data_IF_192889052715
#
_entry.id   IF_192889052715
#
_cell.length_a   1.000
_cell.length_b   1.000
_cell.length_c   1.000
_cell.angle_alpha   90.00
_cell.angle_beta   90.00
_cell.angle_gamma   90.00
#
_symmetry.space_group_name_H-M   'P 1'
#
loop_
_entity.id
_entity.type
_entity.pdbx_description
1 polymer ?
#
# COMPACT_ATOMS: atom_id res chain seq x y z
N UNK A 1 -3.22 -19.21 -16.96
CA UNK A 1 -2.29 -18.28 -18.02
C UNK A 1 -2.93 -18.71 -18.99
N UNK A 2 -3.19 -17.29 -20.19
CA UNK A 2 -3.72 -17.78 -21.05
C UNK A 2 -2.51 -17.88 -22.56
N UNK A 3 -3.01 -18.75 -23.19
CA UNK A 3 -1.71 -18.70 -24.41
C UNK A 3 -1.40 -17.44 -25.23
N UNK A 4 -2.08 -16.60 -24.94
CA UNK A 4 -1.99 -14.83 -25.37
C UNK A 4 -0.70 -14.15 -24.36
N UNK A 5 -1.02 -14.61 -22.64
CA UNK A 5 -0.40 -14.63 -21.82
C UNK A 5 0.83 -14.75 -21.79
N UNK A 6 1.05 -16.11 -22.09
CA UNK A 6 2.56 -16.79 -22.68
C UNK A 6 3.07 -16.30 -23.87
N UNK A 7 2.51 -16.16 -24.43
CA UNK A 7 3.41 -15.17 -26.26
C UNK A 7 3.64 -13.89 -25.51
N UNK A 8 3.09 -12.91 -25.03
CA UNK A 8 3.57 -11.82 -24.07
C UNK A 8 4.68 -11.93 -23.38
N UNK A 9 4.89 -12.58 -22.52
CA UNK A 9 5.58 -13.08 -21.81
C UNK A 9 7.19 -13.89 -22.29
N UNK A 10 6.91 -14.47 -23.33
CA UNK A 10 8.22 -15.19 -24.27
C UNK A 10 8.75 -14.04 -25.01
N UNK A 11 8.11 -12.50 -25.94
CA UNK A 11 8.86 -11.96 -26.40
C UNK A 11 8.90 -10.97 -25.62
N UNK A 12 10.44 -10.35 -25.80
CA UNK A 12 11.09 -9.31 -24.40
C UNK A 12 10.33 -7.98 -24.91
N UNK A 13 10.61 -7.90 -26.07
CA UNK A 13 9.74 -6.43 -26.58
C UNK A 13 8.49 -6.47 -26.37
N UNK A 14 7.81 -7.47 -27.01
CA UNK A 14 5.97 -7.07 -26.72
C UNK A 14 5.87 -6.73 -25.20
N UNK A 15 6.52 -7.67 -24.32
CA UNK A 15 6.10 -7.87 -23.01
C UNK A 15 6.50 -5.97 -22.13
N UNK A 16 7.75 -5.65 -22.86
CA UNK A 16 7.98 -4.26 -22.59
C UNK A 16 6.56 -3.34 -22.68
N UNK A 17 6.51 -3.37 -24.05
CA UNK A 17 5.27 -2.24 -24.73
C UNK A 17 3.75 -2.08 -23.99
N UNK A 18 3.62 -4.10 -23.59
CA UNK A 18 2.25 -3.91 -22.87
C UNK A 18 2.69 -3.45 -21.63
N UNK A 19 3.69 -3.88 -20.97
CA UNK A 19 4.12 -2.96 -19.35
C UNK A 19 4.56 -1.97 -19.31
N UNK A 20 4.53 -1.06 -20.59
CA UNK A 20 4.51 0.53 -20.63
C UNK A 20 3.00 0.48 -20.76
N UNK A 21 2.22 0.01 -21.24
CA UNK A 21 0.86 0.89 -20.98
C UNK A 21 0.26 0.71 -19.93
N UNK A 22 0.64 -0.65 -19.18
CA UNK A 22 -0.21 -1.11 -18.00
C UNK A 22 1.00 0.09 -16.68
N UNK A 23 2.12 0.27 -17.08
CA UNK A 23 2.34 1.27 -16.34
C UNK A 23 2.47 2.96 -16.75
N UNK A 24 1.98 2.85 -17.41
CA UNK A 24 1.87 4.58 -17.84
C UNK A 24 2.57 4.80 -18.33
N UNK A 25 3.88 4.23 -18.98
CA UNK A 25 5.28 4.84 -19.59
C UNK A 25 6.35 4.94 -18.67
N UNK A 26 6.07 4.54 -17.28
CA UNK A 26 7.10 4.81 -15.99
C UNK A 26 8.14 3.97 -16.46
N UNK A 27 9.25 4.44 -16.29
CA UNK A 27 10.91 4.51 -16.22
C UNK A 27 11.12 3.02 -15.49
N UNK A 28 9.80 2.38 -14.52
CA UNK A 28 10.53 1.08 -14.13
C UNK A 28 10.14 0.11 -14.92
N UNK A 29 9.41 0.23 -15.92
CA UNK A 29 9.53 -0.90 -17.06
C UNK A 29 9.83 -2.12 -16.67
N UNK A 30 11.06 -1.42 -17.37
CA UNK A 30 12.56 -2.20 -17.57
C UNK A 30 12.48 -3.47 -16.26
N UNK A 31 12.18 -2.59 -15.21
CA UNK A 31 12.71 -3.79 -13.74
C UNK A 31 11.31 -4.27 -13.35
N UNK A 32 10.18 -4.07 -14.10
CA UNK A 32 9.76 -4.88 -14.06
C UNK A 32 8.98 -6.12 -15.26
N UNK A 33 9.48 -5.52 -16.34
CA UNK A 33 10.17 -6.95 -17.58
C UNK A 33 10.99 -7.68 -16.94
N UNK A 34 11.91 -7.32 -16.48
CA UNK A 34 13.31 -7.94 -15.55
C UNK A 34 12.72 -9.60 -14.55
N UNK A 35 11.94 -8.84 -13.88
CA UNK A 35 11.19 -9.51 -12.67
C UNK A 35 10.31 -10.38 -13.22
N UNK A 36 9.35 -9.97 -14.42
CA UNK A 36 8.26 -10.86 -14.94
C UNK A 36 8.91 -11.91 -15.74
N UNK A 37 10.35 -11.60 -16.77
CA UNK A 37 11.14 -12.61 -17.26
C UNK A 37 11.48 -13.40 -16.69
N UNK A 38 12.27 -13.04 -14.74
CA UNK A 38 12.22 -14.17 -14.00
C UNK A 38 11.48 -14.99 -13.29
N UNK A 39 10.71 -14.37 -13.39
CA UNK A 39 9.37 -15.56 -12.37
C UNK A 39 8.83 -16.44 -13.46
N UNK A 40 8.75 -16.08 -14.92
CA UNK A 40 7.98 -16.70 -15.99
C UNK A 40 9.54 -17.86 -16.24
N UNK A 41 10.41 -17.87 -16.35
CA UNK A 41 11.47 -18.93 -16.22
C UNK A 41 11.60 -19.77 -15.13
N UNK A 42 11.39 -18.96 -14.18
CA UNK A 42 11.11 -19.77 -12.75
C UNK A 42 9.76 -20.91 -12.72
N UNK A 43 8.93 -20.40 -13.08
CA UNK A 43 7.54 -21.35 -14.03
C UNK A 43 7.59 -22.04 -14.73
N UNK A 44 8.82 -22.44 -15.33
CA UNK A 44 8.78 -23.13 -16.78
C UNK A 44 8.11 -22.76 -17.81
N UNK A 45 7.69 -21.31 -17.66
CA UNK A 45 6.93 -21.02 -19.35
C UNK A 45 5.55 -21.28 -19.00
N UNK A 46 5.05 -21.78 -17.92
CA UNK A 46 3.45 -22.51 -17.82
C UNK A 46 3.20 -21.36 -17.03
N UNK A 47 3.38 -20.52 -16.08
CA UNK A 47 3.57 -20.02 -15.00
C UNK A 47 4.26 -18.94 -14.54
N UNK A 48 3.42 -18.01 -13.72
CA UNK A 48 4.79 -16.96 -13.05
C UNK A 48 4.91 -17.59 -11.59
N UNK A 49 6.23 -18.19 -11.33
CA UNK A 49 6.42 -18.55 -10.04
C UNK A 49 7.30 -17.56 -8.97
N UNK A 50 7.09 -17.10 -8.02
CA UNK A 50 7.42 -16.36 -7.47
C UNK A 50 9.17 -17.08 -7.18
N UNK A 51 9.57 -15.77 -7.25
CA UNK A 51 11.29 -15.58 -6.79
C UNK A 51 11.23 -14.11 -5.87
N UNK A 52 12.09 -14.36 -5.08
CA UNK A 52 12.74 -13.10 -4.47
C UNK A 52 12.94 -11.97 -5.48
N UNK A 53 12.53 -10.61 -5.26
CA UNK A 53 13.12 -10.13 -6.19
C UNK A 53 12.61 -8.46 -4.85
N UNK A 54 13.73 -7.70 -5.37
CA UNK A 54 14.02 -6.41 -4.51
C UNK A 54 13.43 -5.30 -4.85
N UNK A 55 12.61 -4.53 -4.52
CA UNK A 55 11.55 -3.35 -4.58
C UNK A 55 12.42 -2.21 -3.64
N UNK A 56 12.94 -1.70 -3.48
CA UNK A 56 13.39 -0.10 -2.89
C UNK A 56 12.47 0.53 -3.09
N UNK A 57 11.41 0.79 -3.93
CA UNK A 57 10.16 1.56 -4.03
C UNK A 57 9.11 1.31 -3.30
N UNK A 58 9.31 -0.14 -3.06
CA UNK A 58 8.35 -0.77 -2.44
C UNK A 58 8.19 -1.07 -0.95
N UNK A 59 9.36 -1.28 -0.93
CA UNK A 59 9.87 -1.26 1.01
C UNK A 59 9.27 0.22 1.70
N UNK A 60 10.00 1.39 0.83
CA UNK A 60 10.43 2.29 1.62
C UNK A 60 8.79 2.93 1.46
N UNK A 61 7.50 2.32 0.46
CA UNK A 61 6.24 3.14 0.84
C UNK A 61 5.82 1.99 1.59
N UNK A 62 6.09 1.03 2.22
CA UNK A 62 5.26 0.25 3.33
C UNK A 62 5.48 1.03 4.32
N UNK A 63 6.16 2.23 4.77
CA UNK A 63 6.39 3.44 5.61
C UNK A 63 5.30 4.64 5.69
N UNK A 64 5.15 4.99 4.15
CA UNK A 64 4.28 5.74 3.50
C UNK A 64 2.65 5.28 3.73
N UNK A 65 2.29 3.87 3.75
CA UNK A 65 1.17 3.26 3.62
C UNK A 65 1.40 2.48 2.34
N UNK A 66 1.36 1.66 2.60
CA UNK A 66 1.71 0.07 1.59
C UNK A 66 0.86 0.10 0.71
N UNK A 67 -0.39 0.82 0.84
CA UNK A 67 -1.42 0.55 -0.18
C UNK A 67 -1.47 1.28 -1.37
N UNK A 68 -0.64 2.96 -1.09
CA UNK A 68 -0.35 3.69 -2.06
C UNK A 68 0.14 2.95 -3.11
N UNK A 69 0.84 2.23 -3.23
CA UNK A 69 2.12 1.84 -4.09
C UNK A 69 1.41 0.32 -4.81
N UNK A 70 0.23 -0.36 -4.15
CA UNK A 70 -0.50 -0.75 -4.66
C UNK A 70 -1.60 -0.41 -5.59
N UNK A 71 -1.83 0.75 -5.13
CA UNK A 71 -3.49 1.46 -5.77
C UNK A 71 -2.33 2.07 -7.02
N UNK A 72 -1.61 2.68 -6.90
CA UNK A 72 -0.50 3.74 -7.78
C UNK A 72 -0.78 2.68 -9.07
N UNK A 73 -0.09 1.23 -8.82
CA UNK A 73 -0.06 0.13 -9.60
C UNK A 73 -0.90 -0.97 -10.15
N UNK A 74 -1.73 -0.45 -9.62
CA UNK A 74 -3.50 -0.86 -10.07
C UNK A 74 -3.59 -2.30 -9.65
N UNK A 75 -2.84 -3.26 -8.36
CA UNK A 75 -2.83 -4.57 -8.06
C UNK A 75 -4.08 -4.53 -6.55
N UNK A 76 -5.24 -3.58 -7.16
CA UNK A 76 -6.20 -4.05 -6.05
C UNK A 76 -6.90 -5.04 -5.27
N UNK A 77 -6.57 -5.90 -6.07
CA UNK A 77 -7.10 -6.95 -5.06
C UNK A 77 -6.04 -7.38 -3.73
N UNK A 78 -4.45 -7.14 -4.45
CA UNK A 78 -3.77 -7.52 -3.38
C UNK A 78 -4.01 -6.20 -2.01
N UNK A 79 -4.33 -5.15 -2.38
CA UNK A 79 -4.38 -3.79 -1.78
C UNK A 79 -5.67 -4.44 -0.41
N UNK A 80 -6.58 -4.75 -1.14
CA UNK A 80 -7.67 -5.66 -0.22
C UNK A 80 -7.31 -6.63 0.47
N UNK A 81 -6.32 -7.59 0.33
CA UNK A 81 -5.50 -8.48 0.74
C UNK A 81 -4.85 -7.75 2.42
N UNK A 82 -3.97 -6.98 2.34
CA UNK A 82 -3.10 -5.97 3.01
C UNK A 82 -3.88 -5.49 4.13
N UNK A 83 -5.16 -4.77 3.33
CA UNK A 83 -6.27 -3.84 4.81
C UNK A 83 -6.62 -4.71 5.41
N UNK A 84 -7.27 -6.31 5.02
CA UNK A 84 -7.93 -7.22 5.72
C UNK A 84 -6.91 -7.92 6.66
N UNK A 85 -5.72 -8.10 5.92
CA UNK A 85 -4.46 -8.58 7.25
C UNK A 85 -4.50 -7.91 8.22
N UNK A 86 -4.21 -6.20 8.08
CA UNK A 86 -4.25 -5.13 9.12
C UNK A 86 -5.80 -4.88 10.18
N UNK A 87 -6.61 -5.15 9.64
CA UNK A 87 -7.89 -5.45 10.11
C UNK A 87 -7.70 -6.23 11.29
N UNK A 88 -7.41 -7.54 10.52
CA UNK A 88 -6.98 -8.52 11.33
C UNK A 88 -6.44 -8.54 12.71
N UNK A 89 -4.95 -8.24 12.12
CA UNK A 89 -4.52 -7.83 13.22
C UNK A 89 -4.70 -7.23 14.79
N UNK A 90 -5.36 -5.88 14.12
CA UNK A 90 -5.70 -5.08 14.91
C UNK A 90 -6.92 -5.46 15.84
N UNK A 91 -7.82 -6.25 15.40
CA UNK A 91 -9.15 -7.01 16.41
C UNK A 91 -8.49 -8.20 16.84
N UNK A 92 -6.94 -8.74 16.90
CA UNK A 92 -6.46 -9.51 17.81
C UNK A 92 -5.57 -8.73 19.25
N UNK A 93 -4.94 -7.54 18.66
CA UNK A 93 -4.52 -6.95 19.31
C UNK A 93 -5.61 -6.71 21.00
N UNK A 94 -6.87 -5.80 20.33
CA UNK A 94 -7.84 -5.52 21.75
C UNK A 94 -7.96 -6.85 22.58
N UNK A 95 -7.78 -8.06 22.44
CA UNK A 95 -7.87 -9.06 22.72
C UNK A 95 -7.17 -9.67 24.33
N UNK A 96 -5.32 -9.00 24.19
CA UNK A 96 -4.46 -9.47 25.17
C UNK A 96 -4.14 -8.63 26.29
N UNK A 97 -4.41 -9.16 27.35
CA UNK A 97 -4.30 -7.91 28.61
C UNK A 97 -2.77 -7.78 29.11
N UNK A 98 -1.90 -7.55 27.79
CA UNK A 98 -0.78 -7.80 27.99
C UNK A 98 0.07 -6.71 27.29
N UNK A 99 -0.41 -5.15 27.07
CA UNK A 99 -0.45 -4.15 25.63
C UNK A 99 0.72 -4.04 25.86
N UNK A 100 2.07 -4.02 26.46
CA UNK A 100 3.52 -4.18 26.38
C UNK A 100 3.57 -4.63 25.32
N UNK A 101 3.55 -6.06 25.81
CA UNK A 101 4.02 -7.01 24.05
C UNK A 101 3.23 -7.23 23.48
N UNK A 102 2.07 -6.55 22.94
CA UNK A 102 1.15 -6.42 21.88
C UNK A 102 2.13 -5.22 20.86
N UNK A 103 2.25 -3.97 21.69
CA UNK A 103 2.99 -3.19 21.11
C UNK A 103 4.63 -3.31 20.53
N UNK A 104 5.07 -3.97 21.66
CA UNK A 104 6.64 -4.69 20.71
C UNK A 104 6.21 -5.86 19.96
N UNK A 105 5.23 -6.77 19.83
CA UNK A 105 4.98 -7.81 18.62
C UNK A 105 4.54 -6.74 17.05
N UNK A 106 3.97 -5.25 17.34
CA UNK A 106 3.18 -4.52 16.49
C UNK A 106 4.15 -4.06 15.71
N UNK A 107 5.09 -3.25 16.60
CA UNK A 107 6.22 -2.89 15.87
C UNK A 107 7.07 -3.66 15.34
N UNK A 108 7.47 -4.94 15.45
CA UNK A 108 8.63 -5.62 14.83
C UNK A 108 8.21 -6.12 13.55
N UNK A 109 6.48 -6.25 14.09
CA UNK A 109 5.71 -6.78 12.34
C UNK A 109 5.64 -5.61 11.72
N UNK A 110 5.36 -4.32 11.49
CA UNK A 110 5.12 -3.21 11.11
C UNK A 110 6.45 -2.43 10.49
N UNK A 111 7.64 -2.62 11.33
CA UNK A 111 8.84 -1.75 10.75
C UNK A 111 9.47 -2.61 10.33
N UNK A 112 9.79 -4.36 10.73
CA UNK A 112 10.89 -4.81 10.18
C UNK A 112 10.25 -6.10 9.25
N UNK A 113 9.31 -7.04 9.39
CA UNK A 113 9.38 -7.82 9.10
C UNK A 113 8.10 -7.55 7.52
N UNK A 114 7.02 -6.84 7.82
CA UNK A 114 6.37 -6.47 6.96
C UNK A 114 6.97 -5.40 5.76
N UNK A 115 7.89 -4.36 5.80
CA UNK A 115 8.34 -3.92 5.49
C UNK A 115 9.33 -5.06 4.04
N UNK A 116 10.32 -5.56 5.18
CA UNK A 116 10.94 -6.72 4.25
C UNK A 116 10.69 -7.64 3.12
N UNK A 117 9.37 -8.23 3.63
CA UNK A 117 7.95 -9.08 3.15
C UNK A 117 7.87 -8.64 1.87
N UNK A 118 7.31 -6.94 1.95
CA UNK A 118 6.85 -6.19 0.78
C UNK A 118 7.51 -5.85 -0.30
N UNK A 119 9.03 -5.16 0.50
CA UNK A 119 10.03 -5.19 -0.70
C UNK A 119 10.55 -6.22 -1.85
N UNK A 120 10.54 -7.41 -1.16
CA UNK A 120 10.97 -8.74 -1.45
C UNK A 120 9.50 -8.85 -2.77
N UNK A 121 8.52 -8.92 -2.17
CA UNK A 121 7.30 -9.83 -3.08
C UNK A 121 6.06 -8.53 -4.03
N UNK A 122 6.65 -7.25 -3.79
CA UNK A 122 6.12 -6.20 -4.36
C UNK A 122 5.90 -6.52 -5.89
N UNK A 123 6.97 -6.51 -6.53
CA UNK A 123 7.49 -6.78 -7.82
C UNK A 123 6.24 -7.94 -8.44
N UNK A 124 6.64 -9.07 -7.40
CA UNK A 124 5.25 -10.28 -8.26
C UNK A 124 4.41 -10.19 -8.04
N UNK A 125 4.07 -9.36 -6.97
CA UNK A 125 2.26 -9.36 -7.15
C UNK A 125 2.15 -8.21 -8.15
N UNK A 126 2.52 -7.16 -8.62
CA UNK A 126 2.35 -6.29 -9.57
C UNK A 126 2.67 -7.41 -10.82
N UNK A 127 3.68 -7.86 -11.10
CA UNK A 127 3.53 -8.86 -11.95
C UNK A 127 2.48 -9.68 -12.89
N UNK A 128 1.70 -10.58 -11.31
CA UNK A 128 0.76 -11.00 -11.08
C UNK A 128 -0.46 -10.49 -11.86
N UNK A 129 -0.57 -9.12 -11.34
CA UNK A 129 -1.91 -8.24 -11.33
C UNK A 129 -1.65 -7.98 -13.28
N UNK A 130 -0.98 -7.96 -13.46
CA UNK A 130 -0.15 -7.34 -15.18
C UNK A 130 -0.83 -8.90 -15.94
N UNK A 131 -0.28 -9.60 -15.44
CA UNK A 131 -0.58 -11.24 -16.25
C UNK A 131 -2.02 -11.02 -16.29
N UNK A 132 -2.78 -10.82 -15.03
CA UNK A 132 -4.17 -11.23 -14.46
C UNK A 132 -4.99 -10.26 -15.60
N UNK A 133 -4.27 -9.04 -16.33
CA UNK A 133 -5.56 -8.32 -16.92
C UNK A 133 -4.83 -8.83 -18.37
N UNK A 134 -3.46 -9.35 -18.79
CA UNK A 134 -3.74 -10.07 -19.87
C UNK A 134 -4.29 -11.41 -20.38
N UNK A 135 -4.97 -11.74 -19.37
CA UNK A 135 -5.49 -12.65 -19.65
C UNK A 135 -7.12 -12.58 -20.01
N UNK A 136 -7.25 -11.07 -20.41
CA UNK A 136 -8.65 -10.43 -20.60
C UNK A 136 -8.83 -10.63 -22.25
N UNK A 137 -7.13 -10.55 -22.77
CA UNK A 137 -7.41 -10.60 -23.81
C UNK A 137 -7.46 -9.09 -24.73
N UNK A 138 -7.54 -8.12 -23.81
CA UNK A 138 -7.95 -6.85 -24.48
C UNK A 138 -7.03 -5.51 -23.62
N UNK A 139 -6.63 -4.80 -24.65
CA UNK A 139 -5.37 -4.17 -24.36
C UNK A 139 -5.73 -2.82 -23.48
N UNK A 140 -7.32 -2.75 -23.53
CA UNK A 140 -7.46 -1.80 -23.03
C UNK A 140 -7.80 -2.08 -21.28
N UNK A 141 -7.79 -3.14 -20.83
CA UNK A 141 -8.11 -3.55 -19.29
C UNK A 141 -6.38 -3.83 -18.94
N UNK A 142 -5.09 -3.61 -19.95
CA UNK A 142 -4.00 -2.88 -19.58
C UNK A 142 -4.08 -1.38 -19.02
N UNK A 143 -4.95 -0.91 -19.55
CA UNK A 143 -5.03 1.21 -19.38
C UNK A 143 -5.02 0.62 -17.71
N UNK A 144 -4.16 2.36 -17.11
CA UNK A 144 -4.10 2.33 -15.52
C UNK A 144 -5.91 2.59 -15.32
N UNK A 145 -6.77 1.90 -14.43
CA UNK A 145 -7.68 2.42 -14.10
C UNK A 145 -7.58 3.00 -12.69
N UNK A 146 -7.23 4.24 -12.40
CA UNK A 146 -7.10 5.19 -11.55
C UNK A 146 -8.17 5.61 -10.64
N UNK A 147 -9.52 5.73 -11.02
CA UNK A 147 -10.59 5.87 -10.12
C UNK A 147 -10.26 5.05 -8.42
N UNK A 148 -9.77 4.41 -8.55
CA UNK A 148 -9.99 3.92 -7.21
C UNK A 148 -8.77 4.34 -6.32
N UNK A 149 -7.64 4.67 -7.03
CA UNK A 149 -6.48 5.82 -6.30
C UNK A 149 -6.88 7.10 -5.95
N UNK A 150 -7.44 7.60 -6.94
CA UNK A 150 -8.35 8.95 -6.71
C UNK A 150 -9.32 9.09 -5.57
N UNK A 151 -10.30 8.13 -5.49
CA UNK A 151 -11.31 7.89 -4.57
C UNK A 151 -10.78 7.54 -3.49
N UNK A 152 -9.46 6.92 -3.34
CA UNK A 152 -8.94 6.86 -2.07
C UNK A 152 -8.32 7.74 -1.79
N UNK A 153 -7.71 9.05 -2.22
CA UNK A 153 -6.94 10.31 -2.12
C UNK A 153 -7.90 11.10 -1.64
N UNK A 154 -9.27 11.32 -2.30
CA UNK A 154 -10.21 11.96 -1.71
C UNK A 154 -11.00 11.82 -0.37
N UNK A 155 -10.81 10.32 -0.04
CA UNK A 155 -11.51 9.81 1.30
C UNK A 155 -10.19 10.16 2.17
N UNK A 156 -8.92 10.39 1.88
CA UNK A 156 -7.67 10.65 3.02
C UNK A 156 -7.97 12.28 3.44
N UNK A 157 -7.81 13.08 2.12
CA UNK A 157 -8.41 14.22 2.33
C UNK A 157 -9.63 14.56 3.07
N UNK A 158 -10.70 14.16 2.95
CA UNK A 158 -12.08 14.72 3.63
C UNK A 158 -11.85 14.08 4.69
N UNK A 159 -11.20 12.72 5.37
CA UNK A 159 -10.80 12.36 6.98
C UNK A 159 -10.10 13.15 7.59
N UNK A 160 -9.11 13.94 6.87
CA UNK A 160 -8.12 14.53 7.59
C UNK A 160 -8.74 16.36 7.68
N UNK A 161 -9.62 16.67 6.70
CA UNK A 161 -10.41 18.02 7.10
C UNK A 161 -11.22 17.84 7.90
N UNK A 162 -12.09 16.46 8.48
CA UNK A 162 -12.52 16.33 9.36
C UNK A 162 -12.33 16.07 10.57
N UNK A 163 -11.10 15.17 10.76
CA UNK A 163 -10.69 15.44 11.66
C UNK A 163 -9.96 16.77 12.13
N UNK A 164 -9.75 17.44 11.00
CA UNK A 164 -9.00 18.59 11.96
C UNK A 164 -10.34 19.60 12.27
N UNK A 165 -11.04 19.66 11.85
CA UNK A 165 -12.42 20.49 12.42
C UNK A 165 -13.13 20.09 13.56
N UNK A 166 -13.23 18.24 13.90
CA UNK A 166 -13.44 18.19 15.68
C UNK A 166 -12.43 18.83 16.62
N UNK A 167 -10.70 18.27 16.21
CA UNK A 167 -10.02 19.02 17.00
C UNK A 167 -10.02 20.55 17.17
N UNK A 168 -10.21 21.26 16.39
CA UNK A 168 -10.30 22.28 15.81
C UNK A 168 -11.68 22.89 17.08
N UNK A 169 -12.63 22.24 16.66
CA UNK A 169 -14.27 22.95 17.41
C UNK A 169 -13.77 22.10 18.66
N UNK A 170 -13.44 21.38 19.10
CA UNK A 170 -13.25 21.03 21.21
C UNK A 170 -12.86 21.54 21.98
N UNK A 171 -12.61 22.60 21.69
CA UNK A 171 -12.55 24.07 22.53
C UNK A 171 -11.01 23.71 23.40
N UNK A 172 -10.07 22.88 22.86
CA UNK A 172 -8.86 22.73 23.41
C UNK A 172 -8.35 24.02 23.82
N UNK A 173 -7.60 24.43 24.79
CA UNK A 173 -7.48 25.86 25.09
C UNK A 173 -5.03 25.44 25.03
N UNK A 174 -5.48 24.25 25.30
CA UNK A 174 -3.65 24.07 25.41
C UNK A 174 -3.22 22.86 24.62
N UNK A 175 -2.26 22.14 24.41
CA UNK A 175 -1.25 20.89 24.13
C UNK A 175 -1.93 19.81 24.05
N UNK A 176 -2.39 19.78 25.76
CA UNK A 176 -2.86 18.38 26.02
C UNK A 176 -4.33 18.20 26.01
N UNK A 177 -5.01 19.28 25.94
CA UNK A 177 -6.11 19.21 25.58
C UNK A 177 -6.66 18.95 24.05
N UNK A 178 -5.73 19.81 23.29
CA UNK A 178 -5.55 19.17 22.03
C UNK A 178 -5.17 17.72 21.54
N UNK A 179 -3.97 17.40 22.23
CA UNK A 179 -3.36 15.73 21.94
C UNK A 179 -5.44 14.54 22.04
N UNK A 180 -5.68 15.18 23.34
CA UNK A 180 -7.09 14.84 23.89
C UNK A 180 -7.93 14.68 23.04
N UNK A 181 -8.26 15.87 22.48
CA UNK A 181 -9.45 15.50 21.33
C UNK A 181 -8.77 14.84 20.51
N UNK A 182 -7.92 15.09 19.81
CA UNK A 182 -6.97 14.15 18.86
C UNK A 182 -7.21 12.73 18.85
N UNK A 183 -6.85 12.21 19.71
CA UNK A 183 -7.18 11.22 20.55
C UNK A 183 -8.46 10.33 20.39
N UNK A 184 -9.84 11.06 20.75
CA UNK A 184 -11.05 10.78 20.64
C UNK A 184 -11.82 10.74 19.76
N UNK A 185 -10.93 11.52 18.35
CA UNK A 185 -11.28 12.06 16.91
C UNK A 185 -11.78 10.33 16.43
N UNK A 186 -13.26 9.92 15.92
CA UNK A 186 -13.12 9.02 14.95
C UNK A 186 -12.74 9.02 13.86
N UNK A 187 -12.66 10.13 13.29
CA UNK A 187 -12.06 10.35 11.58
C UNK A 187 -10.37 10.05 12.10
N UNK A 188 -9.73 11.27 12.77
CA UNK A 188 -8.39 10.60 13.17
C UNK A 188 -7.79 9.25 13.57
N UNK A 189 -8.96 8.80 14.06
CA UNK A 189 -8.41 7.07 14.18
C UNK A 189 -8.49 5.94 13.33
N UNK A 190 -9.16 6.63 12.22
CA UNK A 190 -9.63 5.99 10.99
C UNK A 190 -8.57 6.27 10.11
N UNK A 191 -8.12 7.52 10.09
CA UNK A 191 -7.45 7.66 9.13
C UNK A 191 -5.50 6.80 9.30
N UNK A 192 -5.43 6.84 10.97
CA UNK A 192 -4.63 6.33 11.48
C UNK A 192 -4.65 5.07 11.02
N UNK A 193 -5.55 4.31 10.61
CA UNK A 193 -5.95 2.50 10.25
C UNK A 193 -5.61 2.61 9.34
N UNK A 194 -6.17 3.84 8.31
CA UNK A 194 -6.42 3.54 7.12
C UNK A 194 -4.89 3.79 6.28
N UNK A 195 -3.88 4.72 6.69
CA UNK A 195 -2.61 5.18 6.52
C UNK A 195 -1.65 3.80 7.29
N UNK A 196 -1.80 2.74 7.63
CA UNK A 196 -0.94 1.65 8.08
C UNK A 196 0.17 1.93 8.22
N UNK A 197 1.03 2.31 8.51
CA UNK A 197 2.77 2.45 9.08
C UNK A 197 3.33 3.75 9.20
N UNK A 198 2.49 4.83 8.49
CA UNK A 198 3.11 5.87 9.63
C UNK A 198 2.40 5.77 10.89
N UNK A 199 3.66 5.61 11.90
CA UNK A 199 3.29 4.99 13.09
C UNK A 199 2.46 6.43 13.35
N UNK A 200 1.18 6.13 14.29
CA UNK A 200 0.62 7.00 15.50
C UNK A 200 1.54 8.23 16.23
N UNK A 201 2.53 7.81 16.15
CA UNK A 201 3.82 9.05 16.74
C UNK A 201 3.88 9.86 15.81
N UNK A 202 4.24 10.04 14.17
CA UNK A 202 4.40 10.58 13.43
C UNK A 202 3.27 11.66 13.20
N UNK A 203 1.90 11.10 12.94
CA UNK A 203 0.77 11.61 12.90
C UNK A 203 0.38 12.56 13.94
N UNK A 204 0.64 11.59 15.29
CA UNK A 204 0.67 12.68 16.43
C UNK A 204 2.06 13.53 16.42
N UNK A 205 2.74 13.58 15.92
CA UNK A 205 3.84 14.44 15.70
C UNK A 205 3.82 16.02 15.17
N UNK A 206 2.75 15.27 13.98
CA UNK A 206 2.92 16.42 12.82
C UNK A 206 1.57 17.28 13.55
N UNK A 207 0.42 16.57 13.60
CA UNK A 207 -0.63 17.64 14.74
C UNK A 207 -0.22 18.10 15.84
N UNK A 208 0.63 17.31 16.56
CA UNK A 208 1.13 18.27 18.00
C UNK A 208 2.20 19.48 17.45
N UNK A 209 2.83 19.37 16.13
CA UNK A 209 3.33 20.63 16.01
C UNK A 209 2.82 21.70 15.59
N UNK A 210 1.43 21.10 14.44
CA UNK A 210 0.04 22.41 14.09
C UNK A 210 -0.44 22.60 15.63
N UNK A 211 -0.63 21.98 16.59
CA UNK A 211 -0.75 22.35 18.26
C UNK A 211 -0.31 23.20 18.41
N UNK A 212 1.14 23.30 18.83
CA UNK A 212 2.25 23.94 19.61
C UNK A 212 2.35 25.17 18.01
N UNK A 213 2.13 25.23 16.98
CA UNK A 213 1.95 26.55 16.00
C UNK A 213 0.92 27.63 16.41
N UNK A 214 -0.25 26.65 16.75
CA UNK A 214 -1.62 27.51 17.09
C UNK A 214 -2.04 27.83 18.65
N UNK A 215 -1.21 27.41 19.54
CA UNK A 215 -1.49 27.63 20.76
C UNK A 215 -0.23 27.92 21.31
#
# INVERSE_FOLDING_TARGET
MTEYSKQILSDPKLLREKLSIYLNGSDSVESYARACEKFFKAGKGERLKEKMTWSWTAFLSSFLGPQWFLLYRGAIKSFCYVVLFLVWIGSKGFKSGDEANFIFTYMLISFIIFPIWYGGRAKFVVCKSFVEKLNLENDEALKPNRSFLYLFIVANIVLLCVAGYEVFTSGARNIDEFLLAMENSDAFITLGFIQTAIPFMLMGAFFGAVGAFLF
#
